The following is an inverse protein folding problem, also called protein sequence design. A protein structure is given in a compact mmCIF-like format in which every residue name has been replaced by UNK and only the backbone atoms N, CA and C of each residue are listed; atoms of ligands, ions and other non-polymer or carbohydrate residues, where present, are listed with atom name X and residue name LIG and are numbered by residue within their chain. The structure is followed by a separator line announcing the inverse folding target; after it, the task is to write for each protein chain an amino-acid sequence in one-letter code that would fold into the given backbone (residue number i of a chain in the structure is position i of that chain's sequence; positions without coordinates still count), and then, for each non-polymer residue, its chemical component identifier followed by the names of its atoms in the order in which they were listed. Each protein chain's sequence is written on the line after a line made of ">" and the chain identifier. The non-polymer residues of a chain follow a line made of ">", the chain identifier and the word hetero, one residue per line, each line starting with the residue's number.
data_IF_286462762569
#
_entry.id   IF_286462762569
#
_cell.length_a   1.000
_cell.length_b   1.000
_cell.length_c   1.000
_cell.angle_alpha   90.00
_cell.angle_beta   90.00
_cell.angle_gamma   90.00
#
_symmetry.space_group_name_H-M   'P 1'
#
loop_
_entity.id
_entity.type
_entity.pdbx_description
1 polymer ?
#
# COMPACT_ATOMS: atom_id res chain seq x y z
N UNK A 1 -1.00 -11.63 16.91
CA UNK A 1 0.48 -11.44 16.55
C UNK A 1 -0.22 -10.50 15.06
N UNK A 2 0.92 -9.10 14.48
CA UNK A 2 0.05 -8.22 14.30
C UNK A 2 0.92 -8.84 12.61
N UNK A 3 -0.35 -9.53 11.71
CA UNK A 3 0.49 -10.25 10.51
C UNK A 3 0.77 -8.33 9.27
N UNK A 4 1.49 -8.59 9.32
CA UNK A 4 1.82 -7.51 8.26
C UNK A 4 1.50 -7.80 6.76
N UNK A 5 0.13 -7.72 6.33
CA UNK A 5 -0.51 -7.64 5.20
C UNK A 5 0.18 -6.64 4.30
N UNK A 6 0.88 -7.19 3.41
CA UNK A 6 1.66 -6.78 2.59
C UNK A 6 0.81 -6.28 1.27
N UNK A 7 0.11 -5.43 0.51
CA UNK A 7 -0.60 -5.05 -0.47
C UNK A 7 -0.24 -5.95 -1.32
N UNK A 8 -0.91 -6.34 -2.39
CA UNK A 8 -0.43 -7.02 -3.46
C UNK A 8 0.11 -6.39 -4.27
N UNK A 9 0.11 -5.18 -4.83
CA UNK A 9 0.63 -4.07 -6.02
C UNK A 9 1.73 -3.91 -4.70
N UNK A 10 2.28 -3.77 -3.89
CA UNK A 10 3.44 -3.99 -3.19
C UNK A 10 4.39 -5.18 -3.63
N UNK A 11 3.37 -6.15 -3.79
CA UNK A 11 4.15 -7.81 -3.73
C UNK A 11 4.64 -7.62 -5.29
N UNK A 12 3.75 -7.50 -6.17
CA UNK A 12 4.19 -7.36 -7.85
C UNK A 12 5.07 -6.26 -7.89
N UNK A 13 4.98 -5.08 -7.13
CA UNK A 13 6.10 -4.18 -7.32
C UNK A 13 7.42 -4.89 -6.83
N UNK A 14 7.90 -5.56 -6.19
CA UNK A 14 8.84 -6.28 -5.39
C UNK A 14 9.36 -7.37 -6.09
N UNK A 15 8.62 -8.18 -7.06
CA UNK A 15 8.78 -9.26 -8.07
C UNK A 15 9.69 -8.33 -9.52
N UNK A 16 8.81 -7.57 -9.74
CA UNK A 16 8.98 -6.76 -11.13
C UNK A 16 10.94 -6.45 -10.76
N UNK A 17 10.76 -5.83 -9.62
CA UNK A 17 12.18 -5.35 -9.08
C UNK A 17 12.99 -6.33 -9.21
N UNK A 18 12.85 -7.13 -8.40
CA UNK A 18 13.60 -8.69 -8.00
C UNK A 18 14.10 -8.91 -9.17
N UNK A 19 13.10 -9.51 -10.42
CA UNK A 19 13.79 -9.85 -12.19
C UNK A 19 14.22 -9.20 -13.07
N UNK A 20 14.30 -7.27 -12.87
CA UNK A 20 15.05 -6.48 -13.32
C UNK A 20 15.74 -5.71 -12.55
N UNK A 21 16.20 -6.71 -11.90
CA UNK A 21 17.26 -6.15 -10.51
C UNK A 21 19.00 -6.76 -11.28
N UNK A 22 20.33 -6.18 -11.45
CA UNK A 22 21.22 -6.23 -11.62
C UNK A 22 21.95 -7.19 -11.02
N UNK A 23 22.04 -8.28 -10.65
CA UNK A 23 22.22 -9.53 -9.36
C UNK A 23 23.95 -9.03 -8.71
N UNK A 24 24.64 -8.30 -9.80
CA UNK A 24 26.31 -7.74 -9.22
C UNK A 24 25.88 -6.48 -8.63
N UNK A 25 25.36 -4.95 -9.24
CA UNK A 25 25.30 -4.23 -9.13
C UNK A 25 23.68 -3.60 -8.10
N UNK A 26 23.30 -4.35 -8.27
CA UNK A 26 21.67 -4.25 -7.48
C UNK A 26 20.41 -3.17 -8.19
N UNK A 27 21.41 -2.90 -9.59
CA UNK A 27 20.31 -1.64 -10.08
C UNK A 27 19.14 -2.43 -10.61
N UNK A 28 18.14 -1.71 -10.56
CA UNK A 28 16.98 -2.06 -11.42
C UNK A 28 17.27 -2.23 -12.53
N UNK A 29 16.74 -2.47 -13.64
CA UNK A 29 16.58 -2.20 -15.24
C UNK A 29 15.30 -1.83 -15.60
N UNK A 30 14.95 -0.77 -15.40
CA UNK A 30 13.78 0.13 -15.55
C UNK A 30 13.37 0.03 -16.69
N UNK A 31 14.36 0.21 -17.88
CA UNK A 31 14.21 0.07 -19.09
C UNK A 31 13.54 -1.31 -20.05
N UNK A 32 13.43 -1.85 -18.95
CA UNK A 32 13.50 -3.56 -19.15
C UNK A 32 11.45 -3.65 -18.67
N UNK A 33 11.33 -2.48 -18.22
CA UNK A 33 9.99 -3.12 -17.50
C UNK A 33 8.76 -2.63 -18.40
N UNK A 34 7.74 -3.11 -18.98
CA UNK A 34 6.66 -2.38 -20.20
C UNK A 34 6.31 -1.19 -19.37
N UNK A 35 6.33 0.12 -19.57
CA UNK A 35 5.83 1.25 -19.15
C UNK A 35 4.25 1.38 -18.79
N UNK A 36 3.50 0.62 -19.44
CA UNK A 36 2.08 0.51 -19.20
C UNK A 36 1.77 -0.37 -18.04
N UNK A 37 2.69 -1.74 -17.87
CA UNK A 37 2.39 -2.66 -16.60
C UNK A 37 3.32 -1.12 -15.30
N UNK A 38 4.33 -0.94 -15.20
CA UNK A 38 4.97 -0.24 -14.54
C UNK A 38 3.93 1.26 -13.98
N UNK A 39 3.25 1.67 -14.81
CA UNK A 39 2.42 3.19 -15.09
C UNK A 39 1.30 2.47 -13.68
N UNK A 40 0.30 1.24 -14.21
CA UNK A 40 -0.64 0.92 -13.31
C UNK A 40 -0.16 0.28 -12.02
N UNK A 41 1.04 0.01 -11.85
CA UNK A 41 1.40 -0.42 -10.53
C UNK A 41 1.89 0.68 -9.68
N UNK A 42 2.67 2.13 -10.52
CA UNK A 42 2.78 3.00 -9.42
C UNK A 42 1.62 3.84 -8.88
N UNK A 43 0.38 3.78 -10.11
CA UNK A 43 -0.85 4.60 -10.13
C UNK A 43 -1.87 3.53 -8.99
N UNK A 44 -1.71 2.29 -8.55
CA UNK A 44 -2.15 1.75 -7.75
C UNK A 44 -1.13 1.59 -6.30
N UNK A 45 -0.01 1.76 -6.38
CA UNK A 45 0.45 2.14 -5.13
C UNK A 45 0.28 3.76 -4.79
N UNK A 46 0.53 4.37 -5.32
CA UNK A 46 0.31 5.67 -5.23
C UNK A 46 -1.23 6.05 -4.00
N UNK A 47 -2.49 5.75 -4.81
CA UNK A 47 -3.67 4.95 -4.07
C UNK A 47 -3.61 4.60 -2.52
N UNK A 48 -3.28 3.27 -2.93
CA UNK A 48 -2.91 2.32 -1.68
C UNK A 48 -2.21 3.73 -0.30
N UNK A 49 -0.85 4.35 -0.74
CA UNK A 49 -0.42 4.61 0.48
C UNK A 49 -1.14 6.32 0.63
N UNK A 50 -1.95 6.81 -0.25
CA UNK A 50 -2.73 8.15 -0.30
C UNK A 50 -3.90 7.64 0.96
N UNK A 51 -4.51 6.97 0.66
CA UNK A 51 -5.58 6.01 1.36
C UNK A 51 -5.54 5.36 3.02
N UNK A 52 -4.18 5.08 2.66
CA UNK A 52 -3.71 4.44 4.07
C UNK A 52 -3.44 5.59 5.02
N UNK A 53 -2.30 6.60 4.30
CA UNK A 53 -1.55 7.74 5.02
C UNK A 53 -3.54 8.77 5.58
N UNK A 54 -4.55 8.97 4.70
CA UNK A 54 -5.38 9.50 5.37
C UNK A 54 -6.00 9.21 6.14
N UNK A 55 -6.43 7.73 6.21
CA UNK A 55 -6.60 6.70 7.30
C UNK A 55 -6.60 7.02 8.75
N UNK A 56 -5.03 6.77 8.32
CA UNK A 56 -3.88 6.29 9.93
C UNK A 56 -4.19 7.99 10.39
N UNK A 57 -4.14 9.06 9.90
CA UNK A 57 -4.22 10.47 10.30
C UNK A 57 -5.44 10.80 10.46
N UNK A 58 -6.20 10.42 10.16
CA UNK A 58 -7.65 10.63 10.81
C UNK A 58 -8.28 9.72 12.33
N UNK A 59 -7.49 8.60 12.08
CA UNK A 59 -7.44 7.56 13.16
C UNK A 59 -7.20 8.25 14.73
N UNK A 60 -5.95 9.06 14.24
CA UNK A 60 -5.26 9.40 15.50
C UNK A 60 -5.67 10.93 15.42
N UNK A 61 -6.21 11.66 14.44
CA UNK A 61 -7.29 12.83 15.14
C UNK A 61 -8.43 11.96 16.14
N UNK A 62 -9.11 10.79 15.57
CA UNK A 62 -9.97 10.85 16.90
C UNK A 62 -9.86 10.36 17.78
N UNK A 63 -8.29 9.47 17.89
CA UNK A 63 -8.53 9.05 19.17
C UNK A 63 -8.48 9.85 20.11
N UNK A 64 -7.65 11.50 19.53
CA UNK A 64 -7.37 12.55 20.61
C UNK A 64 -8.68 13.27 20.72
N UNK A 65 -9.89 13.16 20.29
CA UNK A 65 -11.01 13.61 21.01
C UNK A 65 -11.84 12.60 21.95
N UNK A 66 -11.40 11.49 22.05
CA UNK A 66 -12.20 10.93 23.35
C UNK A 66 -13.40 10.22 23.23
N UNK A 67 -13.31 10.48 21.37
CA UNK A 67 -14.90 9.82 20.65
C UNK A 67 -14.22 8.38 20.73
N UNK A 68 -15.35 7.41 20.88
CA UNK A 68 -14.73 5.60 20.28
C UNK A 68 -15.48 5.16 19.58
N UNK A 69 -16.90 5.73 19.74
CA UNK A 69 -17.52 5.48 18.40
C UNK A 69 -17.01 5.72 17.09
N UNK A 70 -16.93 6.90 16.88
CA UNK A 70 -16.47 7.85 15.63
C UNK A 70 -14.77 6.40 15.69
N UNK A 71 -14.29 6.30 16.62
CA UNK A 71 -12.88 5.82 16.11
C UNK A 71 -13.24 4.30 15.58
N UNK A 72 -14.17 3.53 16.35
CA UNK A 72 -14.50 2.29 15.87
C UNK A 72 -15.05 2.28 14.23
N UNK A 73 -15.67 3.20 13.76
CA UNK A 73 -15.73 3.18 12.45
C UNK A 73 -14.65 4.04 11.86
N UNK A 74 -13.75 4.18 12.22
CA UNK A 74 -12.36 4.60 11.20
C UNK A 74 -11.65 3.28 11.37
N UNK A 75 -11.48 2.49 12.52
CA UNK A 75 -10.48 1.64 12.61
C UNK A 75 -11.04 0.70 11.32
N UNK A 76 -12.65 0.53 11.05
CA UNK A 76 -13.49 0.01 10.05
C UNK A 76 -13.22 -0.29 8.90
N UNK A 77 -13.08 1.68 8.48
CA UNK A 77 -13.10 2.06 7.31
C UNK A 77 -11.38 1.40 6.77
N UNK A 78 -10.16 1.45 8.13
CA UNK A 78 -9.14 0.93 7.43
C UNK A 78 -9.23 -0.64 7.10
N UNK A 79 -10.20 -1.35 8.05
CA UNK A 79 -10.31 -2.79 8.17
C UNK A 79 -10.90 -3.30 6.29
N UNK A 80 -11.52 -2.79 6.28
CA UNK A 80 -12.43 -2.98 4.85
C UNK A 80 -11.93 -2.21 3.51
N UNK A 81 -10.68 -1.24 3.50
CA UNK A 81 -10.04 -1.13 2.65
C UNK A 81 -8.54 -2.02 2.46
N UNK A 82 -8.45 -2.11 3.79
CA UNK A 82 -7.20 -3.32 3.81
C UNK A 82 -7.71 -4.49 2.73
N UNK A 83 -8.99 -5.11 2.93
CA UNK A 83 -9.43 -5.82 2.80
C UNK A 83 -9.81 -5.75 0.64
N UNK A 84 -10.14 -4.56 0.97
CA UNK A 84 -10.24 -4.42 -0.96
C UNK A 84 -9.40 -4.45 -1.74
N UNK A 85 -8.12 -4.59 -0.99
CA UNK A 85 -7.12 -4.75 -1.62
C UNK A 85 -6.42 -6.27 -1.59
N UNK A 86 -7.09 -7.26 -0.91
CA UNK A 86 -7.00 -8.81 -0.90
C UNK A 86 -7.94 -9.29 -2.55
N UNK A 87 -8.29 -8.55 -3.13
CA UNK A 87 -8.98 -8.78 -4.35
C UNK A 87 -8.36 -8.64 -5.53
#
# INVERSE_FOLDING_TARGET
>A
MNQITIHPTHRKLAEIAFYNQDPKTGKINVKSIPVNLLEALLRMNLEVVRTTDELKNLSFLVYGTGDTEWQHGVCKALDDLAKSFEK
#
